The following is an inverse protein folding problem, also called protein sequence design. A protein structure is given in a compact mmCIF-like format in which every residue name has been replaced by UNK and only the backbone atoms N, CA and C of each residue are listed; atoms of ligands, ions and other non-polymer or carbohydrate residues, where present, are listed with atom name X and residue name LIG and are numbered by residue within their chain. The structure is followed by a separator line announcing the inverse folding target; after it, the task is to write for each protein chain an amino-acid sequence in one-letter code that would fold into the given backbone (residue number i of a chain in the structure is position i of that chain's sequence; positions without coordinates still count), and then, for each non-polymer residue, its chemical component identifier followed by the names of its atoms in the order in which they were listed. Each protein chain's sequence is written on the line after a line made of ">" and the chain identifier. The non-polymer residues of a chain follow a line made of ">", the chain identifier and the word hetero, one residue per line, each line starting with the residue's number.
data_IF_190633869672
#
_entry.id   IF_190633869672
#
_cell.length_a   1.000
_cell.length_b   1.000
_cell.length_c   1.000
_cell.angle_alpha   90.00
_cell.angle_beta   90.00
_cell.angle_gamma   90.00
#
_symmetry.space_group_name_H-M   'P 1'
#
loop_
_entity.id
_entity.type
_entity.pdbx_description
1 polymer ?
#
# COMPACT_ATOMS: atom_id res chain seq x y z
N UNK A 1 -13.72 37.97 67.23
CA UNK A 1 -13.45 38.67 65.61
C UNK A 1 -12.29 38.04 65.70
N UNK A 2 -11.78 36.26 65.05
CA UNK A 2 -10.51 35.85 65.10
C UNK A 2 -9.89 36.02 63.70
N UNK A 3 -8.45 37.09 64.07
CA UNK A 3 -7.67 37.57 62.53
C UNK A 3 -6.87 36.46 62.34
N UNK A 4 -7.41 36.22 61.15
CA UNK A 4 -6.46 34.85 60.40
C UNK A 4 -5.07 35.61 59.74
N UNK A 5 -4.31 35.45 60.55
CA UNK A 5 -2.75 35.44 59.67
C UNK A 5 -2.64 34.92 58.29
N UNK A 6 -2.76 36.17 57.51
CA UNK A 6 -2.33 35.64 56.49
C UNK A 6 -0.88 34.70 55.88
N UNK A 7 -0.54 33.86 55.59
CA UNK A 7 0.71 33.07 55.99
C UNK A 7 1.57 34.10 54.63
N UNK A 8 3.03 34.13 54.56
CA UNK A 8 3.69 35.35 53.54
C UNK A 8 3.48 34.17 52.32
N UNK A 9 2.93 35.11 51.18
CA UNK A 9 3.14 34.36 49.67
C UNK A 9 4.57 33.72 49.28
N UNK A 10 4.97 32.67 49.70
CA UNK A 10 6.15 31.87 49.30
C UNK A 10 6.22 31.79 47.54
N UNK A 11 7.00 32.39 46.75
CA UNK A 11 7.61 32.12 45.58
C UNK A 11 7.44 30.97 45.09
N UNK A 12 8.68 30.10 45.87
CA UNK A 12 9.41 29.12 45.93
C UNK A 12 8.27 27.97 46.15
N UNK A 13 7.37 28.28 46.72
CA UNK A 13 5.80 27.21 47.32
C UNK A 13 5.20 27.47 46.17
N UNK A 14 4.50 28.56 46.03
CA UNK A 14 3.96 28.66 44.80
C UNK A 14 4.20 28.00 42.90
N UNK A 15 5.68 28.68 42.92
CA UNK A 15 6.23 27.70 41.61
C UNK A 15 6.30 26.62 41.67
N UNK A 16 6.66 25.86 42.76
CA UNK A 16 6.13 23.98 43.34
C UNK A 16 5.11 23.72 42.72
N UNK A 17 3.81 24.58 43.51
CA UNK A 17 2.73 23.92 43.21
C UNK A 17 2.35 24.35 41.93
N UNK A 18 2.50 25.16 41.07
CA UNK A 18 2.31 25.56 39.58
C UNK A 18 2.75 24.74 38.66
N UNK A 19 4.24 24.10 39.46
CA UNK A 19 5.26 23.33 38.31
C UNK A 19 4.66 21.80 38.43
N UNK A 20 3.98 21.52 39.94
CA UNK A 20 2.90 20.12 40.01
C UNK A 20 1.94 20.25 39.21
N UNK A 21 0.83 21.24 39.23
CA UNK A 21 -0.47 21.60 38.62
C UNK A 21 -0.32 21.93 36.93
N UNK A 22 1.15 21.83 36.27
CA UNK A 22 1.15 21.80 35.05
C UNK A 22 1.97 20.40 34.64
N UNK A 23 2.72 19.98 35.34
CA UNK A 23 3.47 18.51 34.69
C UNK A 23 2.62 17.65 34.93
N UNK A 24 1.97 17.45 36.03
CA UNK A 24 1.43 16.37 36.03
C UNK A 24 0.21 15.91 35.03
N UNK A 25 -0.45 17.26 34.81
CA UNK A 25 -1.48 16.93 33.99
C UNK A 25 -1.10 16.86 32.12
N UNK A 26 0.35 17.28 32.22
CA UNK A 26 0.60 17.31 30.47
C UNK A 26 2.04 16.14 30.70
N UNK A 27 1.83 14.97 31.67
CA UNK A 27 2.72 13.68 31.81
C UNK A 27 1.59 13.06 31.34
N UNK A 28 0.16 13.42 32.39
CA UNK A 28 -1.05 12.29 31.88
C UNK A 28 -1.61 12.41 31.06
N UNK A 29 -1.76 13.91 29.73
CA UNK A 29 -2.17 14.08 28.59
C UNK A 29 -1.14 13.09 27.95
N UNK A 30 0.12 13.16 27.75
CA UNK A 30 1.42 12.71 27.18
C UNK A 30 0.98 10.98 27.14
N UNK A 31 1.07 10.10 28.37
CA UNK A 31 0.27 8.78 28.69
C UNK A 31 -0.74 8.59 27.46
N UNK A 32 -1.82 9.58 28.09
CA UNK A 32 -3.28 9.15 27.00
C UNK A 32 -2.49 9.55 25.44
N UNK A 33 -2.14 10.34 25.40
CA UNK A 33 -2.27 10.47 23.78
C UNK A 33 -1.17 9.56 23.14
N UNK A 34 0.43 8.82 24.36
CA UNK A 34 0.94 8.03 23.63
C UNK A 34 0.30 6.56 23.67
N UNK A 35 -0.43 6.18 24.58
CA UNK A 35 -1.06 4.81 24.51
C UNK A 35 -2.09 4.57 23.96
N UNK A 36 -3.17 5.52 24.50
CA UNK A 36 -4.92 5.61 24.67
C UNK A 36 -5.28 5.80 23.10
N UNK A 37 -5.31 6.91 22.77
CA UNK A 37 -6.21 8.19 21.90
C UNK A 37 -4.87 8.55 21.31
N UNK A 38 -5.29 8.46 19.80
CA UNK A 38 -4.46 9.53 18.65
C UNK A 38 -6.01 9.82 17.21
N UNK A 39 -5.49 11.33 17.45
CA UNK A 39 -5.99 12.26 16.10
C UNK A 39 -5.49 11.62 14.61
N UNK A 40 -6.34 11.23 13.74
CA UNK A 40 -5.98 11.00 12.42
C UNK A 40 -7.25 11.83 11.66
N UNK A 41 -6.82 12.27 10.52
CA UNK A 41 -7.93 12.90 9.28
C UNK A 41 -7.96 11.93 8.57
N UNK A 42 -8.43 12.64 7.28
CA UNK A 42 -9.27 11.90 6.36
C UNK A 42 -8.94 12.71 5.38
N UNK A 43 -7.53 12.21 3.99
CA UNK A 43 -7.12 13.30 3.20
C UNK A 43 -7.78 12.91 1.98
N UNK A 44 -8.08 11.79 1.84
CA UNK A 44 -9.09 10.78 0.48
C UNK A 44 -10.29 10.10 0.41
N UNK A 45 -10.44 10.65 -0.67
CA UNK A 45 -12.12 9.62 -0.90
C UNK A 45 -11.83 8.22 -0.64
N UNK A 46 -11.33 6.99 -0.31
CA UNK A 46 -11.17 5.84 -0.54
C UNK A 46 -12.18 5.38 0.75
N UNK A 47 -12.75 6.05 1.94
CA UNK A 47 -13.77 5.60 2.63
C UNK A 47 -14.55 6.43 2.65
N UNK A 48 -15.21 7.11 1.03
CA UNK A 48 -16.39 8.46 1.54
C UNK A 48 -17.54 7.90 1.20
N UNK A 49 -17.94 6.41 1.22
CA UNK A 49 -19.16 5.72 1.27
C UNK A 49 -19.45 5.65 3.28
N UNK A 50 -18.42 6.06 3.79
CA UNK A 50 -18.96 6.09 5.52
C UNK A 50 -18.29 7.14 6.02
N UNK A 51 -16.96 7.79 5.72
CA UNK A 51 -15.85 8.72 6.03
C UNK A 51 -15.23 9.33 4.77
N UNK A 52 -16.04 10.51 5.62
CA UNK A 52 -15.55 11.80 4.28
C UNK A 52 -14.47 12.65 4.52
N UNK A 53 -14.04 13.00 3.24
CA UNK A 53 -12.25 13.94 3.21
C UNK A 53 -13.15 14.77 4.21
N UNK A 54 -12.16 14.79 5.35
CA UNK A 54 -11.81 16.33 6.27
C UNK A 54 -12.74 15.86 7.42
N UNK A 55 -13.14 14.60 7.50
CA UNK A 55 -13.38 13.88 8.80
C UNK A 55 -11.79 13.67 9.45
N UNK A 56 -12.00 14.14 10.81
CA UNK A 56 -10.86 13.84 11.79
C UNK A 56 -11.14 12.90 12.80
N UNK A 57 -10.41 11.77 12.66
CA UNK A 57 -11.39 10.55 14.04
C UNK A 57 -9.89 10.50 15.37
N UNK A 58 -10.83 10.12 16.03
CA UNK A 58 -10.16 9.40 17.60
C UNK A 58 -9.93 7.82 17.20
N UNK A 59 -8.88 7.65 16.76
CA UNK A 59 -8.39 6.32 17.17
C UNK A 59 -8.50 5.51 18.29
N UNK A 60 -8.14 4.37 18.86
CA UNK A 60 -8.01 3.65 19.94
C UNK A 60 -6.87 2.62 19.69
N UNK A 61 -5.71 2.96 20.30
CA UNK A 61 -4.70 2.37 20.19
C UNK A 61 -4.32 1.06 20.79
N UNK A 62 -4.84 0.83 22.36
CA UNK A 62 -5.07 0.18 22.81
C UNK A 62 -5.98 -1.54 22.93
N UNK A 63 -6.63 -1.35 22.01
CA UNK A 63 -7.15 -1.97 21.34
C UNK A 63 -6.67 -3.23 20.83
N UNK A 64 -5.72 -2.90 19.88
CA UNK A 64 -4.71 -3.84 19.37
C UNK A 64 -3.66 -3.86 19.61
N UNK A 65 -3.37 -2.69 20.64
CA UNK A 65 -1.91 -3.12 21.11
C UNK A 65 -0.85 -1.90 20.75
N UNK A 66 -0.88 -0.89 21.98
CA UNK A 66 -0.35 0.10 21.57
C UNK A 66 1.38 0.43 21.86
N UNK A 67 1.81 1.18 21.12
CA UNK A 67 3.86 1.33 20.58
C UNK A 67 4.37 1.15 21.81
N UNK A 68 5.10 0.29 22.08
CA UNK A 68 6.43 0.70 22.83
C UNK A 68 7.44 1.59 22.39
N UNK A 69 7.65 2.49 23.79
CA UNK A 69 8.64 3.58 23.32
C UNK A 69 9.80 3.10 23.12
N UNK A 70 10.33 3.95 21.85
CA UNK A 70 11.99 3.60 21.77
C UNK A 70 11.77 2.39 21.25
N UNK A 71 11.01 1.68 20.67
CA UNK A 71 11.13 0.19 20.25
C UNK A 71 9.76 0.02 19.00
N UNK A 72 10.58 -1.38 18.12
CA UNK A 72 8.87 -1.63 16.53
C UNK A 72 8.51 -2.73 17.41
N UNK A 73 8.16 -2.22 18.71
CA UNK A 73 7.47 -3.68 19.56
C UNK A 73 5.94 -2.94 19.98
N UNK A 74 4.83 -3.63 20.39
CA UNK A 74 3.68 -2.86 20.80
C UNK A 74 3.36 -4.03 22.07
N UNK A 75 2.78 -3.38 22.68
CA UNK A 75 2.39 -3.90 24.16
C UNK A 75 0.64 -5.17 23.62
N UNK A 76 0.37 -6.44 23.92
CA UNK A 76 -0.82 -6.79 24.01
C UNK A 76 -1.92 -6.09 23.92
N UNK A 77 -2.74 -6.09 22.42
CA UNK A 77 -3.73 -5.64 22.78
C UNK A 77 -4.71 -6.42 23.69
N UNK A 78 -6.40 -5.87 24.05
CA UNK A 78 -7.50 -6.46 24.35
C UNK A 78 -7.80 -7.24 23.56
N UNK A 79 -8.14 -6.96 22.05
CA UNK A 79 -8.81 -7.94 21.37
C UNK A 79 -7.55 -7.89 19.68
N UNK A 80 -7.74 -8.61 18.87
CA UNK A 80 -7.36 -8.75 17.53
C UNK A 80 -8.54 -7.86 16.96
N UNK A 81 -8.43 -7.61 15.56
CA UNK A 81 -8.85 -6.65 14.98
C UNK A 81 -9.85 -8.02 14.16
N UNK A 82 -11.43 -7.48 13.99
CA UNK A 82 -12.62 -8.49 13.52
C UNK A 82 -12.89 -7.65 12.57
N UNK A 83 -13.62 -8.80 11.60
CA UNK A 83 -14.05 -8.13 10.23
C UNK A 83 -15.05 -7.48 10.18
N UNK A 84 -15.13 -5.79 9.38
CA UNK A 84 -15.89 -5.24 9.92
C UNK A 84 -15.39 -3.52 10.39
N UNK A 85 -14.14 -4.01 11.24
CA UNK A 85 -13.65 -2.90 12.35
C UNK A 85 -12.68 -2.04 10.55
N UNK A 86 -12.85 -0.39 11.50
CA UNK A 86 -12.26 0.49 10.28
C UNK A 86 -11.02 0.53 11.16
N UNK A 87 -10.05 0.46 10.39
CA UNK A 87 -8.68 0.51 11.08
C UNK A 87 -7.88 1.32 10.36
N UNK A 88 -6.92 1.69 11.20
CA UNK A 88 -5.60 2.71 11.02
C UNK A 88 -4.32 1.88 11.11
N UNK A 89 -3.54 1.96 9.99
CA UNK A 89 -2.93 0.94 9.93
C UNK A 89 -1.90 1.66 9.44
N UNK A 90 -0.33 1.07 9.11
CA UNK A 90 1.22 1.72 8.05
C UNK A 90 1.03 0.68 7.06
N UNK A 91 1.14 1.33 5.74
CA UNK A 91 1.25 0.92 4.54
C UNK A 91 2.19 -0.34 4.35
N UNK A 92 1.63 -1.19 4.03
CA UNK A 92 2.07 -2.45 3.81
C UNK A 92 4.19 -1.61 2.63
N UNK A 93 3.00 -1.25 1.64
CA UNK A 93 3.89 -1.53 0.28
C UNK A 93 5.27 -0.51 0.72
N UNK A 94 5.27 0.51 1.86
CA UNK A 94 6.15 1.47 1.69
C UNK A 94 7.52 0.74 2.85
N UNK A 95 8.92 0.62 2.72
CA UNK A 95 9.66 0.86 3.70
C UNK A 95 9.46 1.31 5.13
N UNK A 96 9.72 0.84 6.14
CA UNK A 96 9.67 1.63 7.38
C UNK A 96 11.09 2.80 7.83
N UNK A 97 12.11 2.02 7.15
CA UNK A 97 12.97 3.10 6.96
C UNK A 97 13.61 3.62 5.57
N UNK A 98 14.12 4.67 5.88
CA UNK A 98 13.90 5.28 4.05
C UNK A 98 15.29 4.09 3.66
N UNK A 99 14.96 4.24 1.90
CA UNK A 99 15.63 3.36 1.44
C UNK A 99 15.75 1.86 1.45
N UNK A 100 14.99 1.30 2.67
CA UNK A 100 14.86 0.15 3.05
C UNK A 100 15.56 -0.23 3.58
N UNK A 101 16.66 0.76 4.24
CA UNK A 101 17.83 0.05 4.83
C UNK A 101 17.96 0.56 6.55
N UNK A 102 17.45 -0.67 7.31
CA UNK A 102 17.14 0.00 8.74
C UNK A 102 18.57 -0.31 9.53
N UNK A 103 19.81 -0.63 8.78
CA UNK A 103 21.17 -0.26 9.34
C UNK A 103 22.17 0.50 8.93
N UNK A 104 21.73 1.50 8.13
CA UNK A 104 21.58 3.06 7.86
C UNK A 104 21.28 3.74 8.25
N UNK A 105 19.39 4.03 8.76
CA UNK A 105 18.86 4.54 9.53
C UNK A 105 18.50 4.78 10.61
N UNK A 106 18.89 5.15 11.55
CA UNK A 106 17.92 5.09 12.85
C UNK A 106 16.83 6.08 13.34
N UNK A 107 15.62 5.98 13.51
CA UNK A 107 14.82 6.11 13.71
C UNK A 107 14.78 7.33 14.99
N UNK A 108 14.72 8.59 15.46
CA UNK A 108 14.57 9.52 16.38
C UNK A 108 13.72 9.87 16.77
N UNK A 109 12.20 9.08 16.59
CA UNK A 109 10.92 9.99 17.36
C UNK A 109 10.40 8.95 17.28
N UNK A 110 10.54 7.62 17.42
CA UNK A 110 9.60 6.35 17.98
C UNK A 110 8.22 7.05 18.93
N UNK A 111 8.69 7.53 20.21
CA UNK A 111 8.04 8.16 21.23
C UNK A 111 7.30 9.69 20.93
N UNK A 112 7.38 10.63 20.48
CA UNK A 112 6.77 11.82 20.09
C UNK A 112 6.09 11.88 18.74
N UNK A 113 4.96 12.60 18.73
CA UNK A 113 4.35 12.52 17.17
C UNK A 113 5.20 13.86 16.44
N UNK A 114 6.63 13.88 16.60
CA UNK A 114 7.10 14.74 15.79
C UNK A 114 7.95 14.21 14.36
N UNK A 115 7.52 13.92 13.49
CA UNK A 115 7.54 13.95 12.20
C UNK A 115 8.19 12.63 11.63
N UNK A 116 8.43 12.15 11.02
CA UNK A 116 9.27 11.09 10.30
C UNK A 116 10.79 11.30 10.21
N UNK A 117 11.25 11.87 11.14
CA UNK A 117 12.79 12.06 11.09
C UNK A 117 13.91 11.47 11.52
N UNK A 118 15.19 10.76 10.80
CA UNK A 118 15.90 9.58 10.64
C UNK A 118 17.59 10.85 10.86
N UNK A 119 18.50 9.78 11.18
CA UNK A 119 19.54 10.07 11.72
C UNK A 119 20.26 9.30 10.68
N UNK A 120 20.37 9.08 9.48
CA UNK A 120 21.32 8.53 8.28
C UNK A 120 22.68 8.54 8.79
N UNK A 121 23.57 7.39 9.17
CA UNK A 121 24.85 6.99 9.45
C UNK A 121 26.11 7.40 8.48
N UNK A 122 25.38 7.00 6.54
CA UNK A 122 26.45 7.40 5.99
C UNK A 122 25.94 7.81 4.74
N UNK A 123 25.73 9.49 5.12
CA UNK A 123 25.59 10.42 4.63
C UNK A 123 25.94 10.75 3.14
N UNK A 124 25.34 10.74 2.07
CA UNK A 124 26.15 11.28 0.74
C UNK A 124 27.07 12.63 0.83
N UNK A 125 28.43 12.65 0.24
CA UNK A 125 29.52 13.44 0.83
C UNK A 125 28.46 14.62 0.18
N UNK A 126 28.80 15.61 1.18
CA UNK A 126 28.02 16.78 1.43
C UNK A 126 26.99 17.09 1.95
N UNK A 127 26.00 16.10 2.18
CA UNK A 127 24.50 16.11 2.76
C UNK A 127 24.42 15.93 4.02
N UNK A 128 23.53 16.45 4.53
CA UNK A 128 23.22 16.26 6.12
C UNK A 128 22.88 14.82 6.63
N UNK A 129 23.42 14.16 8.24
CA UNK A 129 23.07 13.13 8.67
C UNK A 129 21.33 13.53 8.43
N UNK A 130 21.21 14.42 8.89
CA UNK A 130 19.44 14.43 9.68
C UNK A 130 18.69 14.42 8.49
N UNK A 131 18.29 13.48 8.28
CA UNK A 131 17.05 13.19 7.03
C UNK A 131 15.35 13.37 7.40
N UNK A 132 15.31 14.36 6.60
CA UNK A 132 13.69 13.89 6.47
C UNK A 132 12.60 13.37 5.92
N UNK A 133 11.69 12.24 6.12
CA UNK A 133 10.84 11.86 5.24
C UNK A 133 9.45 11.86 5.15
N UNK A 134 9.27 12.94 4.76
CA UNK A 134 7.96 13.44 4.70
C UNK A 134 6.90 13.02 4.41
N UNK A 135 6.87 12.05 3.52
CA UNK A 135 6.34 10.62 3.02
C UNK A 135 6.05 9.28 4.09
N UNK A 136 6.91 9.70 5.03
CA UNK A 136 7.72 8.68 5.34
C UNK A 136 5.87 7.69 5.85
N UNK A 137 6.16 6.09 6.48
CA UNK A 137 5.45 5.44 6.00
C UNK A 137 3.89 5.59 6.42
N UNK A 138 3.42 5.92 4.76
CA UNK A 138 2.23 6.12 5.33
C UNK A 138 0.91 5.79 6.35
N UNK A 139 -0.06 6.15 7.12
CA UNK A 139 -0.62 5.65 7.69
C UNK A 139 -2.45 5.73 6.47
N UNK A 140 -3.06 4.37 6.68
CA UNK A 140 -3.86 4.10 6.07
C UNK A 140 -5.34 3.47 6.66
N UNK A 141 -6.50 4.05 6.03
CA UNK A 141 -7.54 3.94 7.08
C UNK A 141 -8.86 3.19 5.86
N UNK A 142 -8.46 2.08 6.04
CA UNK A 142 -9.56 0.82 5.76
C UNK A 142 -9.98 -0.10 6.43
N UNK A 143 -11.37 -0.70 5.93
CA UNK A 143 -12.13 -1.69 6.63
C UNK A 143 -11.35 -2.97 6.68
N UNK A 144 -11.31 -3.85 7.71
CA UNK A 144 -11.36 -5.37 7.46
C UNK A 144 -12.41 -5.92 6.84
N UNK A 145 -12.05 -6.80 6.11
CA UNK A 145 -12.80 -7.39 5.47
C UNK A 145 -13.23 -8.56 5.73
N UNK A 146 -11.42 -9.46 6.04
CA UNK A 146 -11.15 -10.93 6.26
C UNK A 146 -9.59 -10.68 7.03
N UNK A 147 -10.00 -11.85 7.80
CA UNK A 147 -8.87 -12.27 9.12
C UNK A 147 -8.39 -13.17 8.38
N UNK A 148 -7.18 -13.79 9.42
CA UNK A 148 -6.56 -15.10 9.11
C UNK A 148 -7.45 -16.65 9.45
N UNK A 149 -6.86 -16.89 7.87
CA UNK A 149 -7.96 -18.64 7.52
C UNK A 149 -9.21 -18.11 6.64
N UNK A 150 -9.35 -16.84 6.77
CA UNK A 150 -10.94 -16.49 5.83
C UNK A 150 -10.26 -16.87 4.63
N UNK A 151 -10.98 -17.20 3.95
CA UNK A 151 -10.88 -17.22 2.03
C UNK A 151 -11.42 -15.98 1.25
N UNK A 152 -10.59 -15.46 0.44
CA UNK A 152 -11.03 -13.78 -0.45
C UNK A 152 -11.01 -14.22 -1.81
N UNK A 153 -11.75 -13.71 -2.68
CA UNK A 153 -11.92 -13.44 -3.98
C UNK A 153 -12.37 -12.49 -4.23
N UNK A 154 -12.79 -12.24 -5.61
CA UNK A 154 -12.85 -10.89 -6.30
C UNK A 154 -13.19 -11.14 -7.63
N UNK A 155 -15.04 -10.87 -7.71
CA UNK A 155 -15.32 -11.21 -9.13
C UNK A 155 -15.92 -10.34 -9.79
N UNK A 156 -15.11 -10.04 -10.85
CA UNK A 156 -16.15 -8.35 -11.75
C UNK A 156 -16.74 -7.82 -10.55
N UNK A 157 -16.00 -6.91 -9.70
CA UNK A 157 -15.49 -6.60 -8.15
C UNK A 157 -16.41 -6.64 -7.45
N UNK A 158 -17.13 -8.29 -7.54
CA UNK A 158 -18.00 -8.28 -6.02
C UNK A 158 -16.90 -9.27 -5.08
N UNK A 159 -16.44 -8.63 -4.02
CA UNK A 159 -15.82 -9.66 -2.86
C UNK A 159 -16.57 -10.58 -2.98
N UNK A 160 -16.27 -12.38 -2.52
CA UNK A 160 -16.64 -13.02 -1.43
C UNK A 160 -15.54 -13.28 -0.37
N UNK A 161 -16.12 -13.76 0.37
CA UNK A 161 -15.54 -14.12 1.77
C UNK A 161 -15.79 -15.17 2.06
N UNK A 162 -14.91 -16.22 1.96
CA UNK A 162 -15.59 -17.78 2.72
C UNK A 162 -16.64 -18.27 1.72
N UNK A 163 -16.56 -18.18 0.35
CA UNK A 163 -17.11 -18.58 -0.38
C UNK A 163 -18.70 -17.78 -0.64
N UNK A 164 -19.12 -17.08 -0.04
CA UNK A 164 -20.00 -16.13 0.21
C UNK A 164 -19.65 -14.48 -0.12
N UNK A 165 -20.61 -14.62 -1.70
CA UNK A 165 -20.61 -12.90 -1.90
C UNK A 165 -21.20 -12.33 -1.41
N UNK A 166 -20.54 -10.68 -1.31
CA UNK A 166 -20.65 -9.50 -0.35
C UNK A 166 -21.87 -8.92 -0.82
N UNK A 167 -22.46 -8.16 -0.54
CA UNK A 167 -23.95 -7.40 -0.90
C UNK A 167 -23.60 -5.95 -0.27
N UNK A 168 -22.70 -5.92 1.14
CA UNK A 168 -22.02 -4.73 1.47
C UNK A 168 -20.70 -5.09 2.58
N UNK A 169 -19.89 -4.43 2.79
CA UNK A 169 -18.57 -5.09 3.40
C UNK A 169 -18.96 -5.28 4.99
N UNK A 170 -18.40 -5.89 5.30
CA UNK A 170 -18.62 -6.29 6.95
C UNK A 170 -19.02 -4.83 7.87
N UNK A 171 -19.69 -4.83 9.15
CA UNK A 171 -19.85 -4.12 9.72
C UNK A 171 -20.97 -2.78 9.39
N UNK A 172 -21.21 -2.78 7.90
CA UNK A 172 -22.39 -1.83 7.42
C UNK A 172 -21.55 -0.93 6.76
N UNK A 173 -20.09 -1.23 5.80
CA UNK A 173 -19.67 -0.96 4.85
C UNK A 173 -20.27 -0.65 3.55
N UNK A 174 -20.86 0.25 3.22
CA UNK A 174 -21.19 0.62 1.88
C UNK A 174 -20.41 0.40 0.71
N UNK A 175 -20.58 -0.60 -0.38
CA UNK A 175 -19.48 -0.61 -1.36
C UNK A 175 -20.72 -0.15 -2.73
N UNK A 176 -20.58 -0.02 -3.88
CA UNK A 176 -20.68 0.14 -4.60
C UNK A 176 -20.51 -1.08 -6.07
N UNK A 177 -20.84 -2.21 -5.91
CA UNK A 177 -20.83 -3.15 -7.04
C UNK A 177 -21.08 -2.74 -8.79
N UNK A 178 -21.27 -1.57 -8.48
CA UNK A 178 -21.22 -1.10 -9.64
C UNK A 178 -19.79 -1.37 -10.84
N UNK A 179 -19.45 -1.67 -11.77
CA UNK A 179 -18.38 -1.45 -12.13
C UNK A 179 -17.93 -0.38 -12.87
N UNK A 180 -17.92 0.44 -12.34
CA UNK A 180 -17.14 2.12 -12.98
C UNK A 180 -16.25 1.84 -13.72
N UNK A 181 -15.41 1.06 -13.45
CA UNK A 181 -14.17 1.22 -14.59
C UNK A 181 -13.45 -0.49 -14.68
N UNK A 182 -12.90 -0.77 -15.85
CA UNK A 182 -12.67 -2.35 -15.89
C UNK A 182 -10.93 -2.24 -15.01
N UNK A 183 -10.83 -2.78 -14.25
CA UNK A 183 -9.26 -3.19 -13.96
C UNK A 183 -9.08 -4.40 -12.97
N UNK A 184 -8.31 -5.27 -13.55
CA UNK A 184 -7.93 -6.63 -13.36
C UNK A 184 -7.52 -6.73 -11.53
N UNK A 185 -7.57 -5.62 -11.12
CA UNK A 185 -8.16 -5.70 -9.07
C UNK A 185 -9.70 -6.39 -8.70
N UNK A 186 -10.49 -5.88 -10.16
CA UNK A 186 -12.00 -6.80 -9.83
C UNK A 186 -11.90 -8.32 -10.28
N UNK A 187 -11.22 -9.03 -10.84
CA UNK A 187 -10.49 -10.61 -11.03
C UNK A 187 -9.51 -10.67 -10.09
N UNK A 188 -9.86 -11.16 -8.67
CA UNK A 188 -8.63 -12.17 -8.09
C UNK A 188 -9.24 -13.58 -7.80
N UNK A 189 -8.36 -14.60 -8.09
CA UNK A 189 -8.93 -15.80 -7.95
C UNK A 189 -8.67 -15.85 -6.46
N UNK A 190 -9.87 -17.16 -6.18
CA UNK A 190 -9.26 -17.33 -4.36
C UNK A 190 -8.50 -17.82 -3.47
N UNK A 191 -8.06 -16.78 -2.63
CA UNK A 191 -6.76 -16.93 -1.64
C UNK A 191 -7.09 -17.04 -0.36
N UNK A 192 -6.21 -18.02 0.68
CA UNK A 192 -6.44 -17.98 1.95
C UNK A 192 -5.81 -16.56 2.52
N UNK A 193 -5.99 -15.98 3.60
CA UNK A 193 -5.86 -15.27 4.50
C UNK A 193 -4.72 -15.84 5.09
N UNK A 194 -3.17 -15.50 4.95
CA UNK A 194 -2.42 -16.82 6.24
C UNK A 194 -2.90 -16.79 7.45
N UNK A 195 -2.26 -17.72 8.21
CA UNK A 195 -2.31 -17.59 9.80
C UNK A 195 -1.49 -18.09 9.98
N UNK A 196 -1.02 -17.13 11.49
CA UNK A 196 0.34 -17.80 12.51
C UNK A 196 0.36 -19.46 12.31
N UNK A 197 1.74 -19.68 12.20
CA UNK A 197 2.61 -20.77 11.64
C UNK A 197 1.99 -21.61 10.52
N UNK A 198 1.58 -20.64 9.42
CA UNK A 198 1.16 -20.83 7.72
C UNK A 198 2.66 -21.31 7.02
N UNK A 199 2.85 -22.12 6.32
CA UNK A 199 4.05 -22.03 5.85
C UNK A 199 3.80 -21.81 4.64
N UNK A 200 4.63 -20.55 4.00
CA UNK A 200 4.34 -20.49 2.57
C UNK A 200 5.38 -20.58 1.50
N UNK A 201 5.34 -21.35 0.56
CA UNK A 201 6.77 -21.96 -0.49
C UNK A 201 7.13 -20.55 -1.57
N UNK A 202 8.14 -20.05 -1.46
CA UNK A 202 8.31 -19.07 -2.27
C UNK A 202 8.30 -19.43 -4.19
N UNK A 203 8.72 -20.35 -4.60
CA UNK A 203 8.36 -21.35 -5.74
C UNK A 203 7.34 -21.64 -5.42
N UNK A 204 5.91 -22.00 -5.16
CA UNK A 204 4.58 -22.32 -5.81
C UNK A 204 3.52 -21.45 -5.64
N UNK A 205 4.04 -19.82 -5.67
CA UNK A 205 3.10 -18.89 -5.70
C UNK A 205 3.17 -18.66 -7.08
N UNK A 206 1.96 -17.13 -7.44
CA UNK A 206 2.72 -16.59 -8.42
C UNK A 206 3.29 -15.50 -8.11
N UNK A 207 4.34 -14.64 -9.69
CA UNK A 207 4.72 -13.87 -8.95
C UNK A 207 4.30 -12.48 -8.10
N UNK A 208 2.81 -12.30 -8.23
CA UNK A 208 1.85 -11.48 -7.24
C UNK A 208 1.42 -12.12 -6.31
N UNK A 209 1.75 -13.25 -5.65
CA UNK A 209 1.71 -13.89 -4.34
C UNK A 209 3.20 -14.11 -3.65
N UNK A 210 4.17 -14.29 -4.57
CA UNK A 210 5.53 -13.62 -4.02
C UNK A 210 5.73 -12.06 -3.80
N UNK A 211 5.17 -11.36 -4.35
CA UNK A 211 4.96 -10.09 -4.17
C UNK A 211 4.38 -9.74 -2.45
N UNK A 212 3.38 -10.15 -2.63
CA UNK A 212 3.01 -10.18 -1.54
C UNK A 212 3.40 -10.90 -0.21
N UNK A 213 3.80 -12.24 -0.44
CA UNK A 213 4.45 -12.66 0.57
C UNK A 213 5.70 -12.18 0.85
N UNK A 214 6.59 -11.28 0.19
CA UNK A 214 7.69 -10.17 0.33
C UNK A 214 7.33 -8.79 1.31
N UNK A 215 6.31 -8.65 0.82
CA UNK A 215 5.27 -7.67 1.87
C UNK A 215 5.34 -7.96 2.84
N UNK A 216 4.58 -8.69 3.39
CA UNK A 216 4.27 -9.71 4.74
C UNK A 216 5.33 -9.97 5.24
N UNK A 217 6.56 -10.30 4.61
CA UNK A 217 7.77 -10.41 5.34
C UNK A 217 8.32 -8.72 5.83
N UNK A 218 8.29 -8.35 4.78
CA UNK A 218 8.81 -7.16 5.32
C UNK A 218 8.15 -6.30 6.73
N UNK A 219 6.50 -6.85 6.52
CA UNK A 219 6.09 -6.17 8.28
C UNK A 219 6.03 -6.64 9.27
N UNK A 220 6.82 -8.23 9.15
CA UNK A 220 6.93 -9.03 9.99
C UNK A 220 8.37 -8.50 10.66
N UNK A 221 9.17 -8.17 9.83
CA UNK A 221 10.93 -7.77 10.18
C UNK A 221 11.33 -6.22 9.27
N UNK A 222 10.54 -5.66 10.47
CA UNK A 222 10.85 -4.04 9.99
C UNK A 222 12.59 -3.41 10.11
N UNK A 223 13.55 -4.31 10.99
CA UNK A 223 14.73 -4.33 11.21
C UNK A 223 15.53 -4.71 10.00
N UNK A 224 15.16 -6.07 8.99
CA UNK A 224 15.44 -6.92 8.46
C UNK A 224 15.25 -6.31 6.75
N UNK A 225 16.05 -6.27 5.82
CA UNK A 225 16.19 -5.96 4.19
C UNK A 225 15.15 -7.22 3.67
N UNK A 226 14.38 -6.81 3.09
CA UNK A 226 13.46 -8.13 2.33
C UNK A 226 13.82 -7.72 0.98
N UNK A 227 14.52 -8.73 -0.04
CA UNK A 227 14.50 -8.16 -1.69
C UNK A 227 13.85 -9.21 -2.11
N UNK A 228 12.72 -9.09 -3.13
CA UNK A 228 12.26 -10.05 -4.22
C UNK A 228 13.01 -10.10 -5.51
N UNK A 229 14.49 -10.89 -5.97
CA UNK A 229 14.82 -10.80 -7.25
C UNK A 229 14.19 -11.55 -7.98
N UNK A 230 14.52 -11.17 -9.46
CA UNK A 230 13.69 -12.39 -10.60
C UNK A 230 14.90 -12.37 -11.56
N UNK A 231 14.61 -13.41 -12.21
CA UNK A 231 15.60 -13.71 -13.15
C UNK A 231 14.72 -14.45 -14.14
N UNK A 232 14.99 -13.77 -15.72
CA UNK A 232 14.21 -14.28 -17.05
C UNK A 232 15.24 -15.25 -17.36
N UNK A 233 14.43 -16.61 -18.02
CA UNK A 233 15.16 -17.88 -18.28
C UNK A 233 14.87 -18.00 -19.79
N UNK A 234 15.81 -18.06 -20.87
CA UNK A 234 15.35 -18.22 -22.60
C UNK A 234 15.75 -19.66 -22.72
N UNK A 235 15.29 -20.46 -22.94
CA UNK A 235 15.89 -21.72 -23.21
C UNK A 235 16.64 -22.51 -21.64
N UNK A 236 15.89 -22.03 -20.36
CA UNK A 236 17.45 -22.61 -19.74
C UNK A 236 18.34 -21.70 -19.02
N UNK A 237 18.76 -20.69 -20.29
CA UNK A 237 20.14 -19.52 -20.11
C UNK A 237 19.32 -18.14 -19.66
N UNK A 238 19.84 -17.36 -18.48
CA UNK A 238 19.80 -16.12 -17.98
C UNK A 238 19.78 -15.14 -19.36
N UNK A 239 18.40 -14.91 -19.64
CA UNK A 239 18.09 -13.74 -20.38
C UNK A 239 17.89 -12.33 -19.78
N UNK A 240 19.09 -11.64 -18.45
CA UNK A 240 18.13 -10.63 -18.08
C UNK A 240 18.07 -9.13 -18.63
N UNK A 241 18.86 -9.21 -20.15
CA UNK A 241 19.40 -8.19 -20.89
C UNK A 241 18.15 -7.97 -21.63
N UNK A 242 16.78 -9.37 -21.98
CA UNK A 242 16.06 -9.34 -22.94
C UNK A 242 14.78 -7.98 -22.90
N UNK A 243 14.49 -7.51 -23.88
CA UNK A 243 13.90 -6.21 -24.21
C UNK A 243 12.58 -6.87 -24.88
N UNK A 244 11.06 -6.72 -24.02
CA UNK A 244 10.03 -6.97 -24.87
C UNK A 244 9.39 -5.86 -25.35
N UNK A 245 9.91 -6.25 -26.92
CA UNK A 245 9.68 -5.77 -27.87
C UNK A 245 8.07 -5.18 -27.71
N UNK A 246 7.43 -6.36 -27.44
CA UNK A 246 5.64 -5.26 -27.43
C UNK A 246 4.98 -5.85 -26.33
N UNK A 247 6.14 -4.99 -24.74
CA UNK A 247 4.81 -5.68 -24.24
C UNK A 247 3.66 -5.01 -23.75
N UNK A 248 2.82 -6.02 -23.16
CA UNK A 248 1.54 -5.68 -23.31
C UNK A 248 0.89 -4.84 -21.97
N UNK A 249 0.27 -3.89 -21.76
CA UNK A 249 0.27 -2.88 -20.48
C UNK A 249 -1.04 -2.75 -20.57
N UNK A 250 -2.41 -3.00 -19.79
CA UNK A 250 -3.12 -2.90 -19.62
C UNK A 250 -3.37 -1.37 -19.10
N UNK A 251 -4.08 -0.11 -19.76
CA UNK A 251 -4.11 0.99 -19.47
C UNK A 251 -4.93 1.26 -18.32
N UNK A 252 -5.11 1.33 -16.73
CA UNK A 252 -5.50 1.88 -15.09
C UNK A 252 -5.12 2.92 -15.42
N UNK A 253 -5.87 3.42 -14.06
CA UNK A 253 -5.78 4.36 -13.15
C UNK A 253 -4.64 4.58 -12.49
N UNK A 254 -3.95 3.43 -12.06
CA UNK A 254 -2.95 3.34 -11.07
C UNK A 254 -1.57 2.65 -11.70
N UNK A 255 -1.38 2.58 -12.92
CA UNK A 255 -0.41 2.12 -13.64
C UNK A 255 0.73 3.53 -13.53
N UNK A 256 0.88 4.17 -13.44
CA UNK A 256 0.99 5.53 -13.45
C UNK A 256 2.62 5.57 -13.56
N UNK A 257 3.66 4.85 -13.09
CA UNK A 257 5.17 4.70 -13.20
C UNK A 257 5.38 4.12 -14.36
N UNK A 258 4.72 2.53 -14.46
CA UNK A 258 4.77 2.32 -15.88
C UNK A 258 5.10 2.98 -17.00
N UNK A 259 3.90 3.70 -17.05
CA UNK A 259 2.68 4.59 -18.15
C UNK A 259 4.02 5.60 -18.36
N UNK A 260 4.57 6.14 -17.05
CA UNK A 260 5.52 7.18 -16.93
C UNK A 260 6.51 6.95 -17.41
N UNK A 261 7.34 5.85 -17.14
CA UNK A 261 8.31 5.19 -17.72
C UNK A 261 8.78 5.14 -19.63
N UNK A 262 7.33 4.42 -19.47
CA UNK A 262 6.69 3.79 -21.36
C UNK A 262 7.00 5.03 -22.21
N UNK A 263 6.03 5.94 -21.36
CA UNK A 263 6.32 7.26 -21.98
C UNK A 263 7.36 8.52 -22.48
N UNK A 264 7.86 8.51 -21.23
CA UNK A 264 9.67 8.85 -21.27
C UNK A 264 10.71 8.19 -21.91
N UNK A 265 10.53 7.58 -22.13
CA UNK A 265 11.75 6.14 -22.95
C UNK A 265 10.83 6.64 -24.45
N UNK A 266 9.84 6.56 -24.93
CA UNK A 266 9.33 6.67 -26.33
C UNK A 266 8.86 7.92 -27.24
N UNK A 267 9.07 8.88 -26.02
CA UNK A 267 8.25 10.23 -26.65
C UNK A 267 7.20 10.34 -27.27
N UNK A 268 6.17 9.79 -27.05
CA UNK A 268 4.51 9.36 -27.21
C UNK A 268 4.08 10.34 -26.05
N UNK A 269 3.02 11.03 -27.47
CA UNK A 269 2.02 11.56 -26.63
C UNK A 269 0.71 11.18 -26.86
N UNK A 270 0.42 10.54 -25.23
CA UNK A 270 -0.89 10.18 -25.43
C UNK A 270 -2.25 10.90 -26.01
N UNK A 271 -2.50 10.80 -27.38
CA UNK A 271 -3.66 11.15 -28.07
C UNK A 271 -4.41 10.06 -28.28
N UNK A 272 -5.87 9.86 -27.51
CA UNK A 272 -6.94 9.03 -27.74
C UNK A 272 -6.75 7.31 -27.19
N UNK A 273 -6.18 7.51 -25.98
CA UNK A 273 -6.55 6.06 -24.94
C UNK A 273 -7.17 6.34 -24.08
N UNK A 274 -8.10 5.21 -24.01
CA UNK A 274 -9.26 5.60 -22.84
C UNK A 274 -8.76 3.93 -21.37
N UNK A 275 -9.57 4.32 -20.40
CA UNK A 275 -9.09 3.25 -19.38
C UNK A 275 -9.87 1.89 -20.16
N UNK A 276 -8.62 0.79 -19.62
CA UNK A 276 -9.09 -0.53 -20.17
C UNK A 276 -8.57 -1.31 -21.78
N UNK A 277 -7.88 0.19 -22.61
CA UNK A 277 -7.62 -0.03 -23.54
C UNK A 277 -6.00 -1.01 -22.97
N UNK A 278 -5.33 -2.07 -23.86
CA UNK A 278 -4.19 -2.54 -23.77
C UNK A 278 -2.67 -1.65 -24.61
N UNK A 279 -2.08 -1.10 -24.43
CA UNK A 279 -0.49 -0.24 -24.65
C UNK A 279 0.20 -1.16 -24.79
N UNK A 280 1.34 -0.92 -25.95
CA UNK A 280 1.85 -2.42 -26.33
C UNK A 280 3.80 -1.37 -26.43
N UNK A 281 4.48 -1.20 -25.65
CA UNK A 281 6.09 -0.89 -25.82
C UNK A 281 7.01 -1.94 -25.46
N UNK A 282 8.27 -1.28 -26.05
CA UNK A 282 9.48 -2.09 -25.67
C UNK A 282 9.59 -1.68 -23.91
N UNK A 283 9.62 -2.74 -23.39
CA UNK A 283 9.88 -2.79 -21.88
C UNK A 283 10.94 -3.93 -21.67
N UNK A 284 12.10 -3.27 -21.25
CA UNK A 284 13.81 -3.91 -20.33
C UNK A 284 12.96 -5.27 -19.26
N UNK A 285 13.38 -6.12 -19.19
CA UNK A 285 13.07 -7.40 -18.17
C UNK A 285 14.13 -6.09 -17.16
N UNK A 286 15.11 -6.16 -17.29
CA UNK A 286 16.23 -4.89 -16.14
C UNK A 286 15.23 -4.12 -15.54
N UNK A 287 14.61 -3.46 -15.82
CA UNK A 287 13.93 -2.35 -15.04
C UNK A 287 12.33 -3.09 -14.23
N UNK A 288 12.01 -4.37 -14.88
CA UNK A 288 10.77 -4.86 -13.82
C UNK A 288 11.72 -5.56 -12.87
N UNK A 289 13.00 -5.97 -12.98
CA UNK A 289 13.78 -6.59 -12.23
C UNK A 289 14.15 -5.64 -11.18
N UNK A 290 14.55 -4.44 -11.20
CA UNK A 290 14.93 -3.51 -10.48
C UNK A 290 13.86 -2.76 -9.47
N UNK A 291 12.71 -2.77 -10.47
CA UNK A 291 11.84 -2.31 -9.11
C UNK A 291 10.87 -3.41 -8.12
N UNK A 292 11.19 -4.56 -8.86
CA UNK A 292 10.88 -5.54 -7.88
C UNK A 292 11.75 -5.89 -7.12
N UNK A 293 13.04 -5.82 -7.09
CA UNK A 293 14.20 -5.88 -5.78
C UNK A 293 13.83 -4.22 -5.07
N UNK A 294 13.87 -3.49 -5.43
CA UNK A 294 14.03 -2.02 -4.36
C UNK A 294 12.53 -1.81 -4.06
N UNK A 295 11.08 -2.23 -4.16
CA UNK A 295 9.74 -1.98 -3.78
C UNK A 295 9.51 -0.66 -4.08
N UNK A 296 10.36 0.57 -4.20
CA UNK A 296 10.38 2.16 -4.43
C UNK A 296 11.29 2.50 -5.23
N UNK A 297 10.60 3.34 -5.65
CA UNK A 297 11.81 4.50 -6.86
C UNK A 297 12.05 5.93 -5.76
N UNK A 298 13.17 6.23 -5.04
CA UNK A 298 13.79 7.64 -4.71
C UNK A 298 13.67 8.55 -5.51
N UNK A 299 12.97 9.20 -4.95
CA UNK A 299 13.10 10.78 -5.98
C UNK A 299 13.57 11.82 -5.06
N UNK A 300 14.99 11.40 -5.59
CA UNK A 300 16.05 12.12 -4.98
C UNK A 300 16.23 13.20 -6.04
N UNK A 301 15.82 14.70 -5.22
CA UNK A 301 16.24 15.38 -5.95
C UNK A 301 17.77 16.08 -5.73
N UNK A 302 18.94 15.85 -6.69
CA UNK A 302 20.01 16.24 -5.69
C UNK A 302 20.50 17.57 -5.73
N UNK A 303 19.40 18.79 -6.25
CA UNK A 303 19.77 19.89 -6.38
C UNK A 303 18.61 20.91 -5.10
N UNK A 304 17.67 20.31 -4.33
CA UNK A 304 17.23 20.70 -3.55
C UNK A 304 18.30 20.99 -2.25
N UNK A 305 18.14 22.45 -1.67
CA UNK A 305 18.89 22.93 -0.94
C UNK A 305 19.10 22.11 0.10
N UNK A 306 20.64 22.18 0.14
CA UNK A 306 21.07 21.96 1.82
C UNK A 306 21.07 23.11 2.65
N UNK A 307 20.07 22.50 3.57
CA UNK A 307 19.36 22.89 4.96
C UNK A 307 19.90 21.77 6.47
N UNK A 308 19.10 21.91 7.35
CA UNK A 308 19.82 21.24 8.45
C UNK A 308 19.26 19.71 8.33
N UNK A 309 18.51 19.41 7.01
CA UNK A 309 17.34 18.15 6.86
C UNK A 309 17.36 18.07 5.51
N UNK A 310 18.17 16.53 4.92
CA UNK A 310 18.13 16.19 3.60
C UNK A 310 16.32 15.34 3.68
N UNK A 311 15.85 15.99 2.42
CA UNK A 311 14.37 15.87 1.92
C UNK A 311 14.75 13.79 1.50
N UNK A 312 13.81 13.07 2.22
CA UNK A 312 13.67 11.93 1.17
C UNK A 312 12.09 11.37 1.20
N UNK A 313 11.65 11.26 -0.55
CA UNK A 313 10.55 10.84 -0.96
C UNK A 313 10.57 9.89 -1.72
N UNK A 314 9.67 8.99 -1.84
CA UNK A 314 9.60 7.53 -2.51
C UNK A 314 8.15 7.79 -3.64
N UNK A 315 8.26 7.15 -4.83
CA UNK A 315 6.97 6.44 -5.19
C UNK A 315 7.15 4.87 -4.80
N UNK A 316 6.20 4.71 -4.37
CA UNK A 316 6.25 2.78 -3.91
C UNK A 316 5.31 2.14 -4.83
N UNK A 317 6.45 1.00 -5.12
CA UNK A 317 6.04 0.05 -6.20
C UNK A 317 4.73 -1.19 -5.70
N UNK A 318 3.61 -1.26 -6.16
CA UNK A 318 2.96 -2.04 -5.47
C UNK A 318 2.44 -3.75 -5.75
N UNK A 319 3.78 -3.77 -6.68
CA UNK A 319 3.88 -5.26 -7.51
C UNK A 319 2.67 -5.73 -8.51
N UNK A 320 1.78 -4.52 -8.94
CA UNK A 320 0.95 -4.82 -10.01
C UNK A 320 1.07 -5.40 -11.33
N UNK A 321 2.49 -4.96 -11.80
CA UNK A 321 3.33 -4.98 -12.95
C UNK A 321 3.77 -6.65 -12.88
N UNK A 322 3.56 -7.53 -12.12
CA UNK A 322 4.06 -8.80 -11.85
C UNK A 322 3.09 -9.54 -12.58
N UNK A 323 1.55 -9.49 -12.71
CA UNK A 323 0.78 -10.07 -13.24
C UNK A 323 0.82 -10.02 -14.54
N UNK A 324 1.16 -8.92 -15.33
CA UNK A 324 1.36 -8.22 -16.76
C UNK A 324 2.85 -9.07 -17.15
N UNK A 325 3.79 -8.87 -16.34
CA UNK A 325 4.87 -9.56 -16.71
C UNK A 325 4.96 -11.33 -17.50
N UNK A 326 3.71 -11.86 -15.94
CA UNK A 326 3.47 -13.23 -16.09
C UNK A 326 2.86 -13.71 -17.60
N UNK A 327 1.90 -12.65 -17.69
CA UNK A 327 1.23 -12.54 -19.12
C UNK A 327 1.56 -12.66 -20.59
N UNK A 328 2.76 -11.43 -19.82
CA UNK A 328 4.02 -11.43 -21.60
C UNK A 328 4.70 -12.55 -21.64
N UNK A 329 5.41 -13.10 -20.57
CA UNK A 329 6.18 -14.17 -20.54
C UNK A 329 5.14 -15.32 -21.03
N UNK A 330 3.81 -15.82 -20.54
CA UNK A 330 2.91 -16.40 -21.54
C UNK A 330 2.60 -16.02 -23.15
N UNK A 331 2.65 -15.23 -23.01
CA UNK A 331 2.37 -14.18 -24.39
C UNK A 331 3.79 -15.18 -25.54
N UNK A 332 4.83 -14.71 -25.10
CA UNK A 332 5.96 -15.45 -25.81
C UNK A 332 6.25 -17.09 -25.80
N UNK A 333 5.57 -17.54 -24.74
CA UNK A 333 5.75 -19.09 -25.01
C UNK A 333 4.19 -19.53 -25.51
N UNK A 334 3.19 -18.98 -26.08
CA UNK A 334 2.11 -19.21 -26.73
C UNK A 334 2.75 -19.83 -28.19
N UNK A 335 1.86 -20.52 -28.73
CA UNK A 335 2.12 -21.15 -30.01
C UNK A 335 1.50 -20.38 -30.83
N UNK A 336 2.33 -19.95 -32.58
CA UNK A 336 1.68 -19.18 -32.86
C UNK A 336 0.29 -19.75 -33.91
N UNK A 337 -0.46 -18.53 -33.38
CA UNK A 337 -2.17 -18.92 -34.28
C UNK A 337 -2.03 -18.60 -35.94
N UNK A 338 -1.57 -19.90 -36.44
CA UNK A 338 -1.56 -19.44 -38.06
C UNK A 338 -3.29 -19.00 -38.04
N UNK A 339 -3.35 -17.67 -37.83
CA UNK A 339 -4.32 -17.38 -38.76
C UNK A 339 -4.78 -17.82 -39.93
N UNK A 340 -5.88 -18.98 -39.93
CA UNK A 340 -6.59 -19.35 -40.86
C UNK A 340 -7.45 -18.06 -41.42
N UNK A 341 -6.89 -17.37 -42.52
CA UNK A 341 -7.86 -16.10 -43.24
C UNK A 341 -9.30 -17.26 -44.29
N UNK A 342 -10.40 -16.91 -43.21
CA UNK A 342 -11.13 -17.35 -43.40
C UNK A 342 -12.02 -15.93 -44.12
N UNK A 343 -11.48 -15.66 -45.40
CA UNK A 343 -12.67 -14.78 -46.35
C UNK A 343 -12.35 -16.17 -47.23
N UNK A 344 -13.94 -16.61 -47.01
CA UNK A 344 -14.60 -17.21 -47.94
C UNK A 344 -16.03 -16.50 -48.22
N UNK A 345 -15.82 -15.87 -49.66
CA UNK A 345 -16.52 -15.67 -50.17
C UNK A 345 -17.40 -16.90 -51.15
N UNK A 346 -18.63 -16.72 -50.88
CA UNK A 346 -19.32 -18.10 -51.87
C UNK A 346 -18.90 -18.47 -53.04
N UNK A 347 -19.14 -19.69 -53.30
CA UNK A 347 -19.06 -20.77 -54.40
C UNK A 347 -17.49 -20.95 -55.52
N UNK A 348 -17.29 -22.30 -55.02
CA UNK A 348 -17.72 -23.82 -56.32
C UNK A 348 -17.10 -24.34 -55.94
N UNK A 349 -17.70 -25.99 -56.38
CA UNK A 349 -17.58 -26.93 -56.30
C UNK A 349 -16.23 -27.39 -56.84
N UNK A 350 -15.35 -28.38 -57.04
CA UNK A 350 -14.43 -29.40 -57.77
C UNK A 350 -13.77 -30.20 -57.13
N UNK A 351 -14.05 -31.30 -57.14
CA UNK A 351 -13.75 -32.71 -56.32
C UNK A 351 -11.53 -32.67 -56.50
N UNK A 352 -11.48 -34.17 -55.97
CA UNK A 352 -10.14 -33.99 -55.24
C UNK A 352 -9.24 -34.59 -56.21
N UNK A 353 -8.09 -34.12 -56.30
CA UNK A 353 -6.71 -34.86 -56.97
C UNK A 353 -6.13 -34.84 -56.00
N UNK A 354 -5.09 -35.84 -55.75
CA UNK A 354 -4.44 -36.67 -54.66
C UNK A 354 -3.10 -35.59 -56.16
N UNK A 355 -1.55 -36.02 -54.68
CA UNK A 355 -0.30 -35.86 -54.97
C UNK A 355 0.20 -34.44 -55.11
N UNK A 356 0.24 -33.78 -53.46
CA UNK A 356 1.46 -33.33 -53.21
C UNK A 356 1.89 -33.66 -51.73
N UNK A 357 3.18 -34.20 -51.55
CA UNK A 357 3.64 -34.52 -50.08
C UNK A 357 4.20 -32.76 -49.97
N UNK A 358 3.44 -32.19 -49.10
CA UNK A 358 4.31 -30.82 -48.94
C UNK A 358 5.37 -31.98 -47.59
N UNK A 359 6.75 -31.54 -48.02
CA UNK A 359 7.86 -31.83 -46.88
C UNK A 359 7.69 -30.20 -46.25
N UNK A 360 6.58 -31.07 -44.62
CA UNK A 360 6.64 -30.30 -43.74
C UNK A 360 8.44 -29.71 -43.42
N UNK A 361 8.28 -28.04 -43.59
CA UNK A 361 9.84 -27.40 -43.00
C UNK A 361 9.91 -27.86 -41.54
N UNK A 362 11.51 -28.02 -41.06
CA UNK A 362 11.13 -28.33 -39.60
C UNK A 362 10.31 -27.10 -39.10
N UNK A 363 9.67 -27.42 -38.03
CA UNK A 363 8.91 -26.34 -37.35
C UNK A 363 10.26 -25.52 -36.46
N UNK A 364 10.55 -24.38 -36.15
CA UNK A 364 11.42 -23.60 -35.72
C UNK A 364 10.99 -23.74 -34.13
N UNK A 365 12.16 -24.60 -33.33
CA UNK A 365 11.49 -24.92 -32.12
C UNK A 365 11.77 -23.24 -31.28
N UNK A 366 10.49 -22.63 -30.94
CA UNK A 366 10.23 -21.64 -30.50
C UNK A 366 11.19 -21.45 -28.95
N UNK A 367 11.83 -20.21 -28.56
CA UNK A 367 12.70 -20.28 -27.03
C UNK A 367 12.07 -20.38 -26.39
N UNK A 368 11.83 -21.04 -25.33
CA UNK A 368 10.87 -21.15 -23.90
C UNK A 368 11.28 -20.29 -22.67
N UNK A 369 10.58 -19.24 -22.64
CA UNK A 369 10.91 -18.22 -21.50
C UNK A 369 10.35 -18.56 -19.85
N UNK A 370 11.35 -18.63 -18.71
CA UNK A 370 10.98 -18.88 -17.68
C UNK A 370 11.04 -17.56 -16.79
N UNK A 371 10.22 -17.75 -15.81
CA UNK A 371 10.80 -16.76 -14.70
C UNK A 371 11.33 -17.06 -13.65
N UNK A 372 12.28 -17.00 -13.03
CA UNK A 372 12.92 -17.78 -11.35
C UNK A 372 12.31 -16.42 -10.87
N UNK A 373 12.29 -16.62 -9.42
CA UNK A 373 12.17 -15.68 -8.01
C UNK A 373 13.29 -16.09 -7.37
N UNK A 374 13.68 -15.08 -6.47
CA UNK A 374 14.64 -15.29 -5.51
C UNK A 374 14.32 -14.36 -4.29
N UNK A 375 13.75 -14.94 -3.19
CA UNK A 375 13.78 -14.35 -2.31
C UNK A 375 14.63 -13.97 -1.30
N UNK A 376 14.79 -12.57 -0.74
CA UNK A 376 16.12 -12.67 1.05
C UNK A 376 15.22 -12.19 1.75
N UNK A 377 16.10 -11.82 2.80
CA UNK A 377 15.60 -12.01 4.37
C UNK A 377 17.04 -11.29 5.04
N UNK A 378 17.19 -10.53 5.02
CA UNK A 378 18.90 -9.41 6.00
C UNK A 378 20.31 -10.61 4.82
N UNK A 379 19.91 -10.48 3.65
CA UNK A 379 20.65 -10.94 2.36
C UNK A 379 21.00 -12.50 2.29
N UNK A 380 19.78 -12.91 3.37
CA UNK A 380 20.31 -14.69 3.12
C UNK A 380 18.89 -15.51 2.41
N UNK A 381 19.36 -15.96 1.75
CA UNK A 381 17.90 -16.61 0.54
C UNK A 381 17.00 -17.11 1.49
N UNK A 382 15.65 -17.13 1.29
CA UNK A 382 14.42 -18.15 1.64
C UNK A 382 13.91 -18.67 0.70
N UNK A 383 13.57 -20.23 0.80
CA UNK A 383 12.44 -21.24 -0.02
C UNK A 383 11.27 -21.23 0.42
N UNK A 384 11.33 -20.91 1.86
CA UNK A 384 9.98 -20.97 2.57
C UNK A 384 9.87 -19.62 3.71
N UNK A 385 8.93 -19.25 4.55
CA UNK A 385 8.13 -18.57 5.14
C UNK A 385 7.74 -18.85 5.90
N UNK A 386 7.39 -18.49 7.54
CA UNK A 386 6.45 -19.38 8.27
C UNK A 386 5.95 -17.89 8.72
N UNK A 387 4.47 -17.59 9.14
CA UNK A 387 3.68 -16.22 9.35
C UNK A 387 3.79 -16.43 11.25
N UNK A 388 4.32 -15.18 11.53
CA UNK A 388 4.94 -14.57 12.73
C UNK A 388 3.37 -14.23 13.63
N UNK A 389 2.73 -13.52 12.23
CA UNK A 389 1.76 -12.33 13.30
C UNK A 389 0.52 -12.85 12.73
N UNK A 390 -0.90 -12.28 13.03
CA UNK A 390 -2.48 -12.50 12.43
C UNK A 390 -2.04 -11.22 11.31
N UNK A 391 -2.72 -11.98 10.03
CA UNK A 391 -2.64 -11.32 9.02
C UNK A 391 -4.60 -10.93 8.63
N UNK A 392 -4.62 -9.60 8.08
CA UNK A 392 -6.24 -9.52 7.59
C UNK A 392 -5.87 -8.24 6.43
N UNK A 393 -7.35 -8.86 6.07
CA UNK A 393 -7.41 -8.13 4.46
C UNK A 393 -7.94 -7.10 4.55
N UNK A 394 -7.57 -6.07 3.68
CA UNK A 394 -8.35 -4.37 4.18
C UNK A 394 -8.63 -4.04 3.07
N UNK A 395 -9.67 -3.13 2.99
CA UNK A 395 -10.40 -2.77 2.03
C UNK A 395 -11.35 -1.21 2.37
N UNK A 396 -11.03 -0.32 1.23
CA UNK A 396 -11.77 1.07 1.38
C UNK A 396 -13.18 0.69 1.09
N UNK A 397 -14.09 1.56 1.79
CA UNK A 397 -15.64 1.70 1.33
C UNK A 397 -15.95 2.23 0.04
N UNK A 398 -15.03 2.89 -0.32
CA UNK A 398 -15.47 3.89 -1.99
C UNK A 398 -14.07 3.02 -2.53
N UNK A 399 -13.79 1.51 -3.15
CA UNK A 399 -13.72 0.72 -3.78
C UNK A 399 -12.84 1.31 -4.79
N UNK A 400 -13.33 2.28 -5.81
CA UNK A 400 -13.16 2.36 -6.72
C UNK A 400 -11.61 3.42 -7.13
N UNK A 401 -11.78 4.36 -5.78
CA UNK A 401 -10.93 5.51 -5.37
C UNK A 401 -10.07 4.75 -4.19
N UNK A 402 -9.68 3.65 -4.03
CA UNK A 402 -9.25 2.80 -2.89
C UNK A 402 -8.24 2.29 -3.15
N UNK A 403 -6.55 2.59 -3.13
CA UNK A 403 -6.00 1.33 -3.08
C UNK A 403 -6.11 0.80 -1.89
N UNK A 404 -6.10 -0.14 -2.33
CA UNK A 404 -6.45 -1.33 -0.80
C UNK A 404 -5.61 -2.74 -1.08
N UNK A 405 -5.79 -3.82 -0.41
CA UNK A 405 -5.23 -4.86 -0.34
C UNK A 405 -5.16 -5.85 -1.69
N UNK A 406 -6.52 -5.63 -2.35
CA UNK A 406 -6.03 -5.95 -4.02
C UNK A 406 -4.77 -5.52 -4.39
N UNK A 407 -3.99 -4.31 -4.22
CA UNK A 407 -2.56 -4.21 -4.55
C UNK A 407 -1.54 -5.17 -3.73
N UNK A 408 -1.65 -4.23 -2.83
CA UNK A 408 -0.21 -4.72 -1.69
C UNK A 408 -0.57 -6.20 -0.58
N UNK A 409 -1.50 -6.82 -0.87
CA UNK A 409 -1.88 -7.76 -0.20
C UNK A 409 -1.83 -7.20 1.45
N UNK A 410 -1.92 -8.19 2.57
CA UNK A 410 -2.42 -8.77 3.49
C UNK A 410 -1.56 -7.64 4.73
N UNK A 411 -2.68 -7.48 5.34
CA UNK A 411 -1.75 -6.61 6.44
C UNK A 411 -1.62 -7.17 7.80
N UNK A 412 -0.66 -7.02 8.20
CA UNK A 412 -0.01 -7.94 9.51
C UNK A 412 -0.61 -7.00 10.32
N UNK A 413 -0.90 -7.78 12.12
CA UNK A 413 -0.82 -7.20 13.32
C UNK A 413 -0.19 -5.99 13.55
N UNK A 414 1.39 -6.28 12.98
CA UNK A 414 2.32 -5.26 13.56
C UNK A 414 2.48 -3.78 12.84
N UNK A 415 1.31 -3.78 11.73
CA UNK A 415 1.59 -2.71 10.98
C UNK A 415 -0.13 -2.16 11.71
N UNK A 416 -1.12 -2.68 12.44
CA UNK A 416 -1.87 -1.93 13.00
C UNK A 416 -1.68 -1.19 13.89
N UNK A 417 -1.85 0.34 14.08
CA UNK A 417 -2.17 1.16 14.70
C UNK A 417 -2.97 1.48 15.17
N UNK A 418 -4.23 1.29 15.15
CA UNK A 418 -5.29 2.01 15.70
C UNK A 418 -6.82 1.00 15.87
N UNK A 419 -8.11 1.27 16.47
CA UNK A 419 -9.17 0.90 16.22
C UNK A 419 -10.02 2.71 15.45
N UNK A 420 -10.73 2.75 14.38
CA UNK A 420 -10.75 4.45 14.43
C UNK A 420 -12.11 3.84 14.95
N UNK A 421 -12.73 4.91 15.67
CA UNK A 421 -13.81 4.95 16.74
C UNK A 421 -14.95 6.15 16.76
N UNK A 422 -14.40 7.41 16.57
CA UNK A 422 -15.75 8.12 16.54
C UNK A 422 -15.08 9.76 15.93
N UNK A 423 -15.48 10.44 15.01
CA UNK A 423 -15.38 11.90 14.29
C UNK A 423 -15.77 12.65 15.18
N UNK A 424 -14.79 13.30 15.88
CA UNK A 424 -14.51 14.07 16.73
C UNK A 424 -14.86 15.18 16.24
N UNK A 425 -14.47 15.83 14.54
CA UNK A 425 -14.34 17.14 14.19
C UNK A 425 -14.36 16.46 12.96
N UNK A 426 -15.80 17.47 11.80
CA UNK A 426 -15.39 17.09 10.58
C UNK A 426 -15.83 18.79 9.77
N UNK A 427 -15.00 18.83 8.76
CA UNK A 427 -15.15 20.16 7.44
C UNK A 427 -14.84 20.03 6.75
N UNK A 428 -15.70 20.84 5.94
CA UNK A 428 -15.26 21.15 4.38
C UNK A 428 -15.24 22.15 3.88
N UNK A 429 -14.14 21.44 2.84
CA UNK A 429 -13.13 22.75 2.33
C UNK A 429 -12.92 22.48 0.24
N UNK A 430 -13.61 22.08 0.07
CA UNK A 430 -12.90 20.96 -1.23
C UNK A 430 -12.84 22.56 -2.39
N UNK A 431 -13.55 23.50 -1.93
CA UNK A 431 -13.54 24.50 -2.59
C UNK A 431 -12.32 25.38 -2.23
N UNK A 432 -11.75 25.38 -1.43
CA UNK A 432 -10.40 25.97 -1.22
C UNK A 432 -10.76 27.17 -0.35
N UNK A 433 -11.93 27.28 -0.05
CA UNK A 433 -12.27 28.74 0.21
C UNK A 433 -11.94 29.38 2.06
N UNK A 434 -11.73 28.05 2.49
CA UNK A 434 -10.75 28.42 4.05
C UNK A 434 -9.61 28.24 3.93
N UNK A 435 -8.49 29.20 3.85
CA UNK A 435 -6.84 29.03 4.42
C UNK A 435 -6.47 29.68 5.83
N UNK A 436 -6.06 28.97 6.58
CA UNK A 436 -5.07 29.13 8.03
C UNK A 436 -4.31 30.22 7.61
N UNK A 437 -3.56 30.33 6.53
CA UNK A 437 -3.04 31.87 6.31
C UNK A 437 -3.39 32.76 6.08
N UNK A 438 -4.93 32.75 5.80
CA UNK A 438 -5.82 34.12 5.22
C UNK A 438 -6.68 33.85 6.77
N UNK A 439 -6.48 34.89 7.82
CA UNK A 439 -7.33 35.40 9.14
C UNK A 439 -8.65 35.72 8.47
N UNK A 440 -9.17 36.27 6.98
CA UNK A 440 -10.23 37.09 6.72
C UNK A 440 -11.35 35.72 6.32
N UNK A 441 -10.77 34.13 6.22
CA UNK A 441 -11.55 33.27 5.59
C UNK A 441 -11.99 32.53 6.96
N UNK A 442 -11.65 32.87 8.31
CA UNK A 442 -11.76 32.43 9.92
C UNK A 442 -13.30 32.26 9.80
N UNK A 443 -14.06 33.16 9.57
CA UNK A 443 -15.01 33.26 9.90
C UNK A 443 -16.15 32.49 9.00
N UNK A 444 -16.24 32.07 8.29
CA UNK A 444 -16.55 30.45 7.55
C UNK A 444 -16.66 29.71 7.97
N UNK A 445 -15.60 29.22 9.48
CA UNK A 445 -14.76 27.90 10.16
C UNK A 445 -16.35 27.13 10.40
N UNK A 446 -17.37 28.24 10.78
CA UNK A 446 -19.00 27.43 11.59
C UNK A 446 -19.34 27.29 10.70
N UNK A 447 -19.75 27.67 9.45
CA UNK A 447 -20.61 27.40 8.32
C UNK A 447 -19.79 26.11 7.87
N UNK A 448 -18.51 25.47 7.34
CA UNK A 448 -17.56 24.45 6.80
C UNK A 448 -17.91 23.47 7.69
N UNK A 449 -17.90 23.49 9.00
CA UNK A 449 -18.29 22.20 9.91
C UNK A 449 -19.18 21.46 9.87
N UNK A 450 -19.22 20.46 9.40
CA UNK A 450 -20.04 19.26 9.19
C UNK A 450 -20.93 18.86 10.75
N UNK A 451 -21.80 19.59 11.16
CA UNK A 451 -22.38 19.74 12.67
C UNK A 451 -22.94 17.98 12.84
N UNK A 452 -23.24 17.17 11.42
CA UNK A 452 -24.28 16.75 11.65
C UNK A 452 -23.27 15.01 11.68
N UNK A 453 -21.98 15.25 11.53
CA UNK A 453 -20.77 14.13 11.57
C UNK A 453 -20.44 14.24 13.18
N UNK A 454 -20.75 15.34 14.02
CA UNK A 454 -19.80 15.47 14.94
C UNK A 454 -19.83 14.46 15.79
N UNK A 455 -18.84 13.68 16.75
CA UNK A 455 -19.38 12.36 17.63
C UNK A 455 -20.04 11.44 16.97
N UNK A 456 -19.74 11.20 15.89
CA UNK A 456 -20.66 9.98 15.28
C UNK A 456 -19.61 8.68 15.63
N UNK A 457 -20.03 7.46 16.35
CA UNK A 457 -19.13 6.08 16.59
C UNK A 457 -19.08 6.30 14.82
N UNK A 458 -18.02 5.22 14.19
CA UNK A 458 -18.27 4.65 13.34
C UNK A 458 -18.67 3.41 12.86
N UNK A 459 -19.09 2.75 13.58
CA UNK A 459 -19.39 1.07 13.66
C UNK A 459 -20.92 1.37 13.71
N UNK A 460 -21.38 2.73 14.09
CA UNK A 460 -23.32 3.03 13.92
C UNK A 460 -23.24 4.28 12.86
N UNK A 461 -22.37 4.08 11.63
CA UNK A 461 -22.93 4.87 10.89
C UNK A 461 -23.55 4.22 9.86
N UNK A 462 -24.68 4.59 9.21
CA UNK A 462 -25.69 3.84 8.35
C UNK A 462 -24.97 3.99 6.93
#
# INVERSE_FOLDING_TARGET
>A
MEQQEKKPFSFKTFMKGLLREIIVPVFLALIVIQYVIQAFQIPSGSMEDSLKTGDFLLGLKFTYGSPVPFSNKKFPGYTLPEAGDVIIFRYPGEPEYPEGNPGRYTHLFNALMFGNLYWDHEPLQGQPHLVHFPDGPKDYIKRCVAVSGDTVAVHHGRLSVNGKQQEYLPGKGKYTAYYRTKSPRDERGQFVVPSVGDTLYVDSLSLEMAWWLRSLIAQENPDESVELDLTLLKDGEEANNHVFEEFKIPLENDRRLLIDEVYRRNNMILQHVTQGDTISAPVPFTFIRELTRMAYLPLIDPNTPSGFTRKVSYVGFDGSLLQDLEGNVNLLNAPEVVAVDTAAADSAVVAPSADSATVAAPAETKPKFEIRRKLTLGGKPLDYYVVKTPQFFMMGDNRDNSLDSRYWGVVSLRNIKAKAFVIYFSFENDDGSFALTNPFTWWRLPLKIRWSRLGKIIHLID
#
